data_IF_851706778976
#
_entry.id   IF_851706778976
#
_cell.length_a   1.000
_cell.length_b   1.000
_cell.length_c   1.000
_cell.angle_alpha   90.00
_cell.angle_beta   90.00
_cell.angle_gamma   90.00
#
_symmetry.space_group_name_H-M   'P 1'
#
loop_
_entity.id
_entity.type
_entity.pdbx_description
1 polymer ?
#
# COMPACT_ATOMS: atom_id res chain seq x y z
N UNK A 1 -4.38 -13.46 4.24
CA UNK A 1 -3.23 -12.97 4.64
C UNK A 1 -3.80 -11.52 5.53
N UNK A 2 -4.42 -10.92 4.34
CA UNK A 2 -5.19 -9.53 5.16
C UNK A 2 -5.43 -9.56 6.49
N UNK A 3 -6.43 -10.64 6.70
CA UNK A 3 -7.21 -10.24 7.75
C UNK A 3 -6.06 -11.14 8.96
N UNK A 4 -5.15 -12.08 8.65
CA UNK A 4 -4.22 -12.55 9.94
C UNK A 4 -3.10 -11.35 9.81
N UNK A 5 -2.99 -10.22 9.00
CA UNK A 5 -2.12 -9.30 9.48
C UNK A 5 -3.15 -8.10 10.60
N UNK A 6 -4.03 -8.10 9.98
CA UNK A 6 -4.87 -6.74 11.65
C UNK A 6 -4.72 -7.36 12.48
N UNK A 7 -5.23 -8.99 12.74
CA UNK A 7 -5.34 -9.53 13.75
C UNK A 7 -3.65 -9.41 14.53
N UNK A 8 -2.65 -9.50 13.61
CA UNK A 8 -1.42 -9.59 14.13
C UNK A 8 -0.98 -8.40 14.84
N UNK A 9 -1.26 -6.84 13.74
CA UNK A 9 -0.95 -5.73 14.26
C UNK A 9 -1.69 -5.49 15.93
N UNK A 10 -3.17 -6.06 15.71
CA UNK A 10 -3.87 -5.64 16.78
C UNK A 10 -3.02 -6.64 18.20
N UNK A 11 -2.58 -7.82 17.77
CA UNK A 11 -2.12 -8.51 18.93
C UNK A 11 -0.53 -7.85 19.78
N UNK A 12 0.13 -7.03 18.45
CA UNK A 12 0.83 -6.69 18.90
C UNK A 12 1.15 -5.42 19.34
N UNK A 13 0.03 -4.76 19.04
CA UNK A 13 -0.16 -3.61 20.01
C UNK A 13 -0.68 -3.95 21.60
N UNK A 14 -1.52 -4.85 21.35
CA UNK A 14 -1.55 -5.60 22.56
C UNK A 14 -0.63 -6.05 23.79
N UNK A 15 0.35 -6.80 23.03
CA UNK A 15 1.63 -7.46 23.80
C UNK A 15 2.70 -6.46 24.14
N UNK A 16 3.27 -5.48 22.88
CA UNK A 16 4.09 -4.50 23.25
C UNK A 16 3.96 -2.77 23.92
N UNK A 17 2.38 -2.29 23.87
CA UNK A 17 2.00 -1.31 24.39
C UNK A 17 1.49 -1.68 26.06
N UNK A 18 1.82 -0.96 27.08
CA UNK A 18 1.29 -0.87 28.24
C UNK A 18 -0.16 0.06 27.87
N UNK A 19 -1.18 -0.71 28.65
CA UNK A 19 -2.46 -0.02 28.84
C UNK A 19 -2.82 1.50 29.05
N UNK A 20 -1.65 2.42 29.49
CA UNK A 20 -1.41 3.97 29.45
C UNK A 20 -1.47 4.47 28.32
N UNK A 21 -0.73 3.62 27.66
CA UNK A 21 -0.38 4.54 26.21
C UNK A 21 -0.96 3.94 24.66
N UNK A 22 -2.27 2.58 25.12
CA UNK A 22 -2.98 2.69 24.26
C UNK A 22 -3.93 3.47 24.01
N UNK A 23 -4.40 3.46 22.75
CA UNK A 23 -5.40 4.83 22.32
C UNK A 23 -6.38 4.69 23.21
N UNK A 24 -6.91 5.45 23.36
CA UNK A 24 -8.38 5.55 24.46
C UNK A 24 -9.47 6.05 23.43
N UNK A 25 -8.89 6.05 22.45
CA UNK A 25 -10.18 7.17 21.46
C UNK A 25 -10.94 5.79 20.72
N UNK A 26 -11.86 5.42 20.83
CA UNK A 26 -12.78 4.54 20.26
C UNK A 26 -13.08 4.58 18.76
N UNK A 27 -13.07 3.68 17.89
CA UNK A 27 -12.97 3.85 16.44
C UNK A 27 -14.89 4.34 16.51
N UNK A 28 -15.18 4.53 15.90
CA UNK A 28 -16.88 4.53 15.42
C UNK A 28 -17.15 3.88 14.46
N UNK A 29 -18.00 2.44 15.04
CA UNK A 29 -18.64 1.44 14.02
C UNK A 29 -18.47 1.55 12.49
N UNK A 30 -19.17 2.74 12.42
CA UNK A 30 -19.72 3.41 10.61
C UNK A 30 -18.08 3.82 9.88
N UNK A 31 -17.08 4.23 10.75
CA UNK A 31 -16.45 5.13 9.91
C UNK A 31 -15.00 3.65 9.35
N UNK A 32 -15.28 2.60 10.44
CA UNK A 32 -14.36 1.63 10.51
C UNK A 32 -15.13 0.30 9.56
N UNK A 33 -16.54 0.28 9.56
CA UNK A 33 -16.83 -0.45 8.06
C UNK A 33 -16.37 0.65 6.73
N UNK A 34 -16.93 1.85 6.66
CA UNK A 34 -16.44 2.78 5.27
C UNK A 34 -14.99 2.50 5.44
N UNK A 35 -14.25 2.22 6.28
CA UNK A 35 -12.74 2.44 5.88
C UNK A 35 -12.68 1.10 5.45
N UNK A 36 -12.45 -0.15 6.02
CA UNK A 36 -12.39 -1.40 5.96
C UNK A 36 -13.21 -1.82 4.07
N UNK A 37 -14.50 -1.46 3.82
CA UNK A 37 -14.90 -1.61 2.64
C UNK A 37 -14.21 -0.69 1.69
N UNK A 38 -13.75 0.34 1.78
CA UNK A 38 -13.04 1.19 0.64
C UNK A 38 -11.48 0.18 0.67
N UNK A 39 -10.72 -0.05 1.53
CA UNK A 39 -9.65 -1.19 1.43
C UNK A 39 -10.15 -2.23 0.70
N UNK A 40 -10.98 -2.99 1.30
CA UNK A 40 -11.60 -4.23 0.58
C UNK A 40 -11.61 -4.02 -1.09
N UNK A 41 -12.88 -3.11 -1.65
CA UNK A 41 -12.87 -2.52 -2.84
C UNK A 41 -12.04 -2.49 -3.44
N UNK A 42 -10.91 -1.02 -3.01
CA UNK A 42 -9.17 -1.10 -3.82
C UNK A 42 -8.85 -2.65 -4.00
N UNK A 43 -8.35 -3.31 -2.78
CA UNK A 43 -7.70 -5.03 -3.31
C UNK A 43 -8.37 -5.09 -4.45
N UNK A 44 -9.65 -5.78 -4.04
CA UNK A 44 -10.46 -6.49 -5.64
C UNK A 44 -10.02 -5.92 -6.35
N UNK A 45 -10.44 -4.60 -6.81
CA UNK A 45 -10.18 -3.75 -8.49
C UNK A 45 -9.11 -4.06 -8.72
N UNK A 46 -7.91 -3.57 -7.55
CA UNK A 46 -6.56 -3.20 -7.79
C UNK A 46 -6.02 -4.56 -8.69
N UNK A 47 -6.44 -5.50 -7.81
CA UNK A 47 -6.13 -7.32 -8.32
C UNK A 47 -6.93 -7.04 -9.75
N UNK A 48 -7.83 -7.37 -9.95
CA UNK A 48 -8.69 -6.72 -11.52
C UNK A 48 -7.55 -6.54 -12.44
N UNK A 49 -7.81 -5.27 -12.11
CA UNK A 49 -6.83 -4.35 -12.87
C UNK A 49 -5.34 -4.95 -13.54
N UNK A 50 -4.78 -5.37 -12.02
CA UNK A 50 -2.77 -5.82 -12.40
C UNK A 50 -3.27 -7.13 -13.03
N UNK A 51 -3.95 -8.20 -12.45
CA UNK A 51 -4.24 -9.33 -13.74
C UNK A 51 -4.24 -8.95 -15.58
N UNK A 52 -5.61 -8.10 -15.52
CA UNK A 52 -5.99 -7.80 -16.58
C UNK A 52 -5.46 -6.67 -17.63
N UNK A 53 -4.73 -6.19 -17.33
CA UNK A 53 -3.68 -4.89 -17.52
C UNK A 53 -2.21 -4.25 -17.18
N UNK A 54 -1.83 -4.37 -15.71
CA UNK A 54 -0.79 -4.09 -15.36
C UNK A 54 -0.21 -4.72 -15.61
N UNK A 55 -0.46 -6.72 -15.19
CA UNK A 55 0.30 -7.31 -15.68
C UNK A 55 1.05 -7.90 -16.29
N UNK A 56 0.03 -8.23 -17.89
CA UNK A 56 0.37 -8.20 -19.02
C UNK A 56 1.18 -7.17 -19.72
N UNK A 57 0.91 -5.60 -18.87
CA UNK A 57 1.95 -4.36 -19.42
C UNK A 57 3.27 -4.91 -19.16
N UNK A 58 3.32 -5.28 -17.72
CA UNK A 58 4.65 -5.22 -17.16
C UNK A 58 5.67 -6.38 -17.79
N UNK A 59 4.55 -7.34 -18.07
CA UNK A 59 5.67 -8.74 -18.82
C UNK A 59 6.08 -8.31 -20.15
N UNK A 60 5.59 -7.11 -20.88
CA UNK A 60 5.54 -7.12 -22.32
C UNK A 60 6.67 -6.02 -22.17
N UNK A 61 6.85 -5.09 -21.69
CA UNK A 61 7.44 -4.14 -21.36
C UNK A 61 9.38 -4.92 -20.74
N UNK A 62 8.69 -6.07 -19.81
CA UNK A 62 10.17 -6.45 -18.98
C UNK A 62 10.73 -7.67 -20.13
N UNK A 63 10.02 -8.06 -21.02
CA UNK A 63 10.12 -9.11 -22.40
C UNK A 63 11.06 -8.58 -23.66
N UNK A 64 10.32 -7.17 -23.84
CA UNK A 64 10.83 -6.18 -25.06
C UNK A 64 11.33 -5.48 -24.70
N UNK A 65 11.53 -4.29 -23.76
CA UNK A 65 12.14 -3.29 -23.41
C UNK A 65 12.35 -3.06 -21.96
N UNK A 66 13.34 -4.84 -21.12
CA UNK A 66 14.00 -4.07 -20.17
C UNK A 66 15.39 -3.33 -20.24
N UNK A 67 16.07 -2.61 -19.87
CA UNK A 67 16.99 -2.16 -19.72
C UNK A 67 18.21 -2.65 -19.14
N UNK A 68 18.27 -4.30 -18.54
CA UNK A 68 19.09 -4.71 -18.01
C UNK A 68 18.87 -5.72 -17.77
N UNK A 69 19.69 -6.53 -17.60
CA UNK A 69 19.41 -8.43 -17.53
C UNK A 69 20.49 -8.31 -15.80
N UNK A 70 21.41 -7.02 -15.36
CA UNK A 70 22.17 -7.48 -13.92
C UNK A 70 21.00 -7.36 -13.11
N UNK A 71 20.33 -7.35 -12.83
CA UNK A 71 19.13 -7.56 -11.83
C UNK A 71 18.36 -9.27 -11.95
N UNK A 72 18.33 -9.97 -12.42
CA UNK A 72 17.84 -11.20 -12.84
C UNK A 72 18.09 -12.52 -11.20
N UNK A 73 19.26 -11.93 -11.08
CA UNK A 73 19.37 -12.79 -9.90
C UNK A 73 18.39 -12.65 -8.82
N UNK A 74 17.88 -13.93 -8.42
CA UNK A 74 16.78 -13.10 -6.94
C UNK A 74 17.62 -12.97 -6.02
N UNK A 75 19.09 -13.60 -5.65
CA UNK A 75 19.62 -13.54 -4.23
C UNK A 75 20.86 -12.22 -4.93
N UNK A 76 20.83 -11.37 -5.80
CA UNK A 76 21.47 -10.30 -5.92
C UNK A 76 21.30 -8.78 -4.80
N UNK A 77 21.96 -8.81 -4.19
CA UNK A 77 21.77 -7.72 -2.88
C UNK A 77 21.95 -6.43 -3.25
N UNK A 78 22.46 -6.72 -4.20
CA UNK A 78 22.72 -4.75 -5.25
C UNK A 78 21.04 -4.91 -5.91
N UNK A 79 20.78 -5.73 -7.01
CA UNK A 79 19.57 -5.21 -7.40
C UNK A 79 18.52 -5.37 -5.94
N UNK A 80 18.01 -6.01 -5.46
CA UNK A 80 17.24 -5.72 -4.19
C UNK A 80 17.61 -3.96 -3.56
N UNK A 81 18.62 -3.44 -3.37
CA UNK A 81 18.74 -2.70 -2.93
C UNK A 81 18.33 -1.21 -3.89
N UNK A 82 18.91 -1.49 -5.36
CA UNK A 82 18.55 -0.28 -6.36
C UNK A 82 17.39 -0.79 -6.20
N UNK A 83 15.95 -1.81 -6.12
CA UNK A 83 14.75 -1.89 -6.32
C UNK A 83 14.17 -1.40 -5.23
N UNK A 84 14.24 -1.85 -3.93
CA UNK A 84 13.92 -0.68 -2.60
C UNK A 84 13.89 0.55 -3.09
N UNK A 85 15.45 1.24 -3.54
CA UNK A 85 15.58 2.58 -3.25
C UNK A 85 14.61 3.28 -4.91
N UNK A 86 14.85 2.74 -5.61
CA UNK A 86 14.25 3.04 -6.94
C UNK A 86 12.17 3.02 -6.32
N UNK A 87 12.17 1.84 -5.46
CA UNK A 87 10.37 1.84 -5.35
C UNK A 87 10.13 3.06 -4.33
N UNK A 88 10.92 3.23 -3.92
CA UNK A 88 10.66 4.26 -2.60
C UNK A 88 10.80 5.92 -3.07
N UNK A 89 11.47 6.27 -3.60
CA UNK A 89 11.66 7.22 -4.54
C UNK A 89 10.54 7.74 -5.73
N UNK A 90 10.25 6.41 -6.25
CA UNK A 90 8.83 6.57 -7.35
C UNK A 90 7.39 6.41 -6.32
N UNK A 91 7.31 6.12 -4.82
CA UNK A 91 6.17 6.06 -4.22
C UNK A 91 6.56 7.71 -3.75
N UNK A 92 7.50 8.37 -3.06
CA UNK A 92 7.70 9.71 -2.73
C UNK A 92 7.26 10.74 -3.94
N UNK A 93 7.61 10.10 -5.26
CA UNK A 93 7.31 11.24 -6.09
C UNK A 93 5.62 11.22 -6.63
N UNK A 94 5.10 10.10 -6.71
CA UNK A 94 3.50 9.49 -6.69
C UNK A 94 3.19 9.72 -5.72
N UNK A 95 3.54 10.31 -3.93
CA UNK A 95 2.57 10.45 -3.14
C UNK A 95 2.78 12.35 -2.99
N UNK A 96 3.94 12.82 -3.43
CA UNK A 96 3.94 14.33 -3.31
C UNK A 96 3.03 14.74 -4.94
N UNK A 97 3.28 13.83 -6.06
CA UNK A 97 1.71 14.50 -7.38
C UNK A 97 0.29 14.12 -6.70
N UNK A 98 0.00 13.63 -6.03
CA UNK A 98 -0.75 13.38 -5.39
C UNK A 98 -1.62 14.61 -4.57
N UNK A 99 -0.78 15.40 -3.68
CA UNK A 99 -0.95 16.75 -3.40
C UNK A 99 -0.81 17.66 -4.24
N UNK A 100 -0.31 17.72 -5.80
CA UNK A 100 -0.23 18.78 -6.48
C UNK A 100 -1.51 18.52 -7.88
N UNK A 101 -1.63 17.11 -8.00
CA UNK A 101 -3.07 17.11 -8.79
C UNK A 101 -4.42 16.35 -8.68
N UNK A 102 -5.30 17.20 -9.03
CA UNK A 102 -6.84 16.77 -8.26
C UNK A 102 -7.38 15.42 -8.83
N UNK A 103 -6.70 14.80 -9.63
CA UNK A 103 -7.44 13.43 -9.88
C UNK A 103 -6.48 12.11 -9.29
N UNK A 104 -5.10 12.88 -8.85
CA UNK A 104 -4.45 12.44 -7.84
C UNK A 104 -5.06 12.11 -6.45
N UNK A 105 -5.10 13.31 -5.83
CA UNK A 105 -5.52 13.53 -4.95
C UNK A 105 -6.98 13.25 -4.58
N UNK A 106 -8.16 12.80 -5.45
CA UNK A 106 -9.03 12.16 -5.50
C UNK A 106 -8.89 10.78 -4.68
N UNK A 107 -7.26 10.29 -5.47
CA UNK A 107 -7.12 8.76 -5.16
C UNK A 107 -6.28 8.76 -3.53
N UNK A 108 -6.13 9.64 -3.14
CA UNK A 108 -5.17 10.14 -2.24
C UNK A 108 -5.66 10.51 -1.25
N UNK A 109 -6.79 11.37 -0.96
CA UNK A 109 -7.30 11.78 0.33
C UNK A 109 -8.50 10.93 0.46
N UNK A 110 -9.41 9.83 -0.09
CA UNK A 110 -10.20 8.81 0.95
C UNK A 110 -9.20 8.35 1.51
N UNK A 111 -8.36 7.65 1.84
CA UNK A 111 -7.47 7.11 2.94
C UNK A 111 -7.51 7.90 4.32
N UNK A 112 -7.38 9.28 3.83
CA UNK A 112 -7.38 9.98 4.93
C UNK A 112 -8.67 10.58 5.42
N UNK A 113 -9.67 10.17 5.12
CA UNK A 113 -11.01 10.60 4.93
C UNK A 113 -11.66 10.26 6.62
N UNK A 114 -10.76 9.47 7.27
CA UNK A 114 -11.22 9.05 8.82
C UNK A 114 -10.82 10.01 9.96
N UNK A 115 -11.32 10.96 10.22
CA UNK A 115 -11.24 11.67 11.66
C UNK A 115 -9.95 11.31 12.56
N UNK A 116 -10.06 9.81 12.97
CA UNK A 116 -9.69 9.30 13.69
C UNK A 116 -8.56 8.47 13.55
N UNK A 117 -8.02 8.59 12.37
CA UNK A 117 -7.09 7.64 11.49
C UNK A 117 -7.08 6.17 11.56
N UNK A 118 -8.53 5.61 11.42
CA UNK A 118 -8.25 4.82 11.46
C UNK A 118 -7.79 4.53 10.34
N UNK A 119 -6.82 4.28 9.76
CA UNK A 119 -5.77 3.67 8.42
C UNK A 119 -6.19 2.17 8.45
#
# INVERSE_FOLDING_TARGET
>A
WFLASIAWEALLMLAVLPRALRPMHRYRINDTVSSLSAGMLFLLVSQVAFIQWAGPLYKAIYEHWRLTDAFQDPQSALGWWLCFLASDMLYYVFHRASHYFSWLWASHVVHHSSEEYNL
#
